data_IF_689295921614
#
_entry.id   IF_689295921614
#
_cell.length_a   1.000
_cell.length_b   1.000
_cell.length_c   1.000
_cell.angle_alpha   90.00
_cell.angle_beta   90.00
_cell.angle_gamma   90.00
#
_symmetry.space_group_name_H-M   'P 1'
#
loop_
_entity.id
_entity.type
_entity.pdbx_description
1 polymer ?
#
# COMPACT_ATOMS: atom_id res chain seq x y z
N UNK A 1 -23.62 4.59 -27.09
CA UNK A 1 -22.87 3.87 -27.28
C UNK A 1 -22.80 2.41 -26.76
N UNK A 2 -23.76 2.05 -25.64
CA UNK A 2 -24.02 0.59 -25.92
C UNK A 2 -24.82 -0.31 -26.91
N UNK A 3 -25.82 0.42 -27.87
CA UNK A 3 -26.63 0.15 -28.48
C UNK A 3 -25.73 -0.11 -30.46
N UNK A 4 -24.89 1.16 -30.17
CA UNK A 4 -23.50 0.49 -31.25
C UNK A 4 -22.88 -0.46 -31.46
N UNK A 5 -22.07 -0.72 -30.11
CA UNK A 5 -21.50 -1.72 -29.63
C UNK A 5 -22.14 -3.22 -29.49
N UNK A 6 -23.68 -3.38 -29.21
CA UNK A 6 -24.35 -4.41 -29.53
C UNK A 6 -24.49 -4.55 -31.24
N UNK A 7 -24.86 -3.58 -32.13
CA UNK A 7 -24.65 -3.44 -33.24
C UNK A 7 -23.52 -4.16 -33.85
N UNK A 8 -22.03 -3.22 -33.82
CA UNK A 8 -21.02 -3.80 -34.35
C UNK A 8 -20.31 -4.81 -33.80
N UNK A 9 -20.82 -5.18 -32.48
CA UNK A 9 -19.86 -6.55 -31.40
C UNK A 9 -18.55 -6.52 -31.08
N UNK A 10 -18.32 -5.30 -30.77
CA UNK A 10 -17.57 -4.33 -30.19
C UNK A 10 -17.48 -5.02 -28.62
N UNK A 11 -15.95 -4.76 -28.01
CA UNK A 11 -15.75 -4.92 -26.49
C UNK A 11 -15.70 -3.57 -25.80
N UNK A 12 -16.42 -3.27 -24.53
CA UNK A 12 -16.29 -2.53 -24.00
C UNK A 12 -15.88 -2.04 -22.87
N UNK A 13 -15.27 -1.72 -22.35
CA UNK A 13 -14.65 -1.56 -20.93
C UNK A 13 -14.05 0.12 -20.10
N UNK A 14 -13.91 0.14 -18.93
CA UNK A 14 -14.02 1.53 -18.97
C UNK A 14 -12.11 1.44 -18.59
N UNK A 15 -11.72 2.78 -18.33
CA UNK A 15 -10.40 3.30 -17.67
C UNK A 15 -10.07 2.82 -16.61
N UNK A 16 -11.40 2.98 -15.75
CA UNK A 16 -11.19 2.11 -14.38
C UNK A 16 -10.74 0.77 -14.37
N UNK A 17 -11.99 0.18 -15.00
CA UNK A 17 -11.63 -1.10 -15.31
C UNK A 17 -10.18 -1.94 -15.91
N UNK A 18 -9.87 -0.95 -16.63
CA UNK A 18 -8.46 -1.47 -16.75
C UNK A 18 -7.42 -1.01 -15.79
N UNK A 19 -7.62 -0.48 -15.18
CA UNK A 19 -6.48 -0.04 -13.97
C UNK A 19 -6.73 -0.81 -12.81
N UNK A 20 -7.93 -1.08 -12.71
CA UNK A 20 -8.28 -2.47 -11.16
C UNK A 20 -7.77 -3.85 -11.93
N UNK A 21 -7.83 -4.26 -13.32
CA UNK A 21 -7.34 -5.44 -14.06
C UNK A 21 -5.56 -5.15 -13.86
N UNK A 22 -5.30 -4.28 -14.15
CA UNK A 22 -3.65 -3.85 -14.03
C UNK A 22 -3.06 -3.96 -12.56
N UNK A 23 -3.66 -3.17 -11.73
CA UNK A 23 -3.56 -3.38 -10.30
C UNK A 23 -3.61 -4.56 -9.53
N UNK A 24 -4.13 -5.80 -10.28
CA UNK A 24 -4.77 -7.13 -10.07
C UNK A 24 -3.91 -8.16 -10.07
N UNK A 25 -3.34 -7.66 -11.46
CA UNK A 25 -2.42 -8.60 -12.51
C UNK A 25 -0.96 -8.80 -12.29
N UNK A 26 -0.55 -7.39 -12.22
CA UNK A 26 0.64 -6.80 -12.03
C UNK A 26 1.57 -6.73 -10.81
N UNK A 27 2.52 -6.97 -10.91
CA UNK A 27 3.55 -5.98 -9.62
C UNK A 27 4.01 -5.25 -10.08
N UNK A 28 3.74 -3.86 -9.64
CA UNK A 28 3.43 -2.44 -9.57
C UNK A 28 4.79 -2.08 -8.55
N UNK A 29 5.27 -2.84 -7.43
CA UNK A 29 6.42 -2.41 -6.58
C UNK A 29 6.91 -3.19 -6.84
N UNK A 30 8.81 -2.93 -6.28
CA UNK A 30 9.74 -4.12 -5.70
C UNK A 30 10.22 -3.81 -4.88
N UNK A 31 10.46 -4.90 -3.72
CA UNK A 31 11.59 -5.34 -2.58
C UNK A 31 12.84 -4.48 -3.03
N UNK A 32 13.49 -3.06 -2.51
CA UNK A 32 14.53 -2.66 -2.64
C UNK A 32 15.64 -2.91 -1.48
N UNK A 33 15.27 -3.25 -0.64
CA UNK A 33 15.93 -3.50 0.73
C UNK A 33 15.15 -3.69 2.13
N UNK A 34 15.70 -4.64 2.72
CA UNK A 34 14.92 -4.59 4.01
C UNK A 34 16.32 -4.89 5.49
N UNK A 35 15.83 -4.57 6.53
CA UNK A 35 16.73 -4.44 7.65
C UNK A 35 15.73 -4.58 9.03
N UNK A 36 16.71 -4.95 10.31
CA UNK A 36 16.11 -5.32 11.11
C UNK A 36 15.66 -3.61 11.82
N UNK A 37 14.67 -3.37 12.47
CA UNK A 37 14.46 -1.70 13.23
C UNK A 37 13.93 -1.93 14.30
N UNK A 38 14.81 -1.94 15.36
CA UNK A 38 14.26 -1.89 17.01
C UNK A 38 13.62 -0.95 17.34
N UNK A 39 12.34 -0.86 17.84
CA UNK A 39 11.43 0.21 18.19
C UNK A 39 10.89 0.38 19.72
N UNK A 40 10.30 0.61 20.09
CA UNK A 40 10.19 1.30 21.71
C UNK A 40 8.79 -0.23 21.78
N UNK A 41 8.42 -0.57 20.62
CA UNK A 41 6.98 -1.67 20.46
C UNK A 41 7.95 -2.90 20.28
N UNK A 42 9.22 -2.92 20.13
CA UNK A 42 9.84 -4.60 19.93
C UNK A 42 10.41 -4.08 18.40
N UNK A 43 11.41 -5.16 18.11
CA UNK A 43 11.99 -5.28 16.78
C UNK A 43 10.68 -5.32 15.44
N UNK A 44 10.93 -5.38 14.58
CA UNK A 44 10.22 -5.49 13.25
C UNK A 44 11.29 -5.77 11.74
N UNK A 45 11.31 -6.07 11.01
CA UNK A 45 11.26 -6.61 9.28
C UNK A 45 10.66 -5.03 8.75
N UNK A 46 11.95 -3.91 8.81
CA UNK A 46 11.84 -3.07 8.13
C UNK A 46 12.05 -3.34 6.28
N UNK A 47 10.92 -3.27 5.54
CA UNK A 47 10.75 -3.82 4.10
C UNK A 47 10.66 -2.61 3.36
N UNK A 48 11.59 -1.94 2.58
CA UNK A 48 11.22 -0.75 1.64
C UNK A 48 10.79 -1.48 0.20
N UNK A 49 9.81 -0.80 -0.58
CA UNK A 49 9.29 -1.39 -1.21
C UNK A 49 9.45 0.01 -2.43
N UNK A 50 10.25 0.45 -3.87
CA UNK A 50 9.83 1.00 -4.70
C UNK A 50 8.91 0.85 -5.47
N UNK A 51 8.04 2.17 -6.01
CA UNK A 51 6.70 2.05 -6.84
C UNK A 51 6.99 2.30 -8.09
N UNK A 52 6.68 1.72 -8.73
CA UNK A 52 7.38 1.60 -10.44
C UNK A 52 6.77 2.47 -11.36
N UNK A 53 5.52 3.11 -10.71
CA UNK A 53 5.03 4.37 -11.84
C UNK A 53 5.43 5.25 -11.23
N UNK A 54 5.51 6.09 -9.84
CA UNK A 54 5.94 7.63 -9.94
C UNK A 54 7.40 7.61 -8.78
N UNK A 55 7.95 6.16 -8.74
CA UNK A 55 9.54 6.19 -7.73
C UNK A 55 9.36 6.61 -6.54
N UNK A 56 8.32 6.66 -5.59
CA UNK A 56 7.91 6.48 -4.36
C UNK A 56 8.37 5.42 -3.06
N UNK A 57 9.09 5.88 -2.68
CA UNK A 57 9.30 4.94 -1.62
C UNK A 57 8.37 4.29 -0.38
N UNK A 58 8.02 3.09 -0.12
CA UNK A 58 6.95 2.97 0.58
C UNK A 58 7.29 1.50 1.69
N UNK A 59 7.18 1.80 2.98
CA UNK A 59 7.63 0.76 3.94
C UNK A 59 6.86 0.12 4.55
N UNK A 60 6.66 -0.96 4.94
CA UNK A 60 6.35 -2.25 5.40
C UNK A 60 7.09 -2.29 6.41
N UNK A 61 6.47 -2.57 7.93
CA UNK A 61 6.96 -2.81 8.91
C UNK A 61 6.37 -4.73 9.22
N UNK A 62 7.19 -5.44 9.35
CA UNK A 62 6.46 -6.78 9.90
C UNK A 62 7.44 -7.51 10.81
N UNK A 63 5.82 -8.07 11.18
CA UNK A 63 6.55 -8.02 13.10
C UNK A 63 6.39 -9.75 12.91
N UNK A 64 7.28 -10.80 13.03
CA UNK A 64 7.09 -12.45 12.86
C UNK A 64 7.07 -12.52 11.49
N UNK A 65 6.58 -13.47 11.36
CA UNK A 65 5.89 -14.42 9.40
C UNK A 65 4.98 -14.41 9.56
N UNK A 66 4.68 -13.91 7.78
CA UNK A 66 3.29 -13.64 7.47
C UNK A 66 2.98 -14.87 6.46
N UNK A 67 2.28 -15.65 6.89
CA UNK A 67 1.84 -16.94 6.03
C UNK A 67 0.40 -16.27 5.16
N UNK A 68 0.70 -17.08 3.90
CA UNK A 68 -0.41 -17.17 3.17
C UNK A 68 -1.87 -17.59 3.83
N UNK A 69 -1.82 -18.21 3.82
CA UNK A 69 -3.09 -19.30 4.98
C UNK A 69 -3.63 -18.99 6.40
N UNK A 70 -2.52 -17.91 6.98
CA UNK A 70 -3.31 -17.50 8.24
C UNK A 70 -3.34 -15.79 8.32
N UNK A 71 -4.70 -15.21 8.89
CA UNK A 71 -5.49 -13.95 8.78
C UNK A 71 -4.11 -12.88 9.85
N UNK A 72 -3.74 -11.97 8.59
CA UNK A 72 -2.77 -11.15 9.63
C UNK A 72 -3.46 -9.83 9.85
N UNK A 73 -2.83 -9.12 10.76
CA UNK A 73 -3.08 -8.08 11.02
C UNK A 73 -2.58 -6.66 10.60
N UNK A 74 -3.32 -6.27 9.47
CA UNK A 74 -2.66 -5.31 9.24
C UNK A 74 -3.03 -3.77 9.18
N UNK A 75 -1.94 -2.73 8.99
CA UNK A 75 -2.57 -1.57 8.64
C UNK A 75 -2.02 -0.59 7.77
N UNK A 76 -3.29 -0.20 7.06
CA UNK A 76 -2.40 0.75 5.94
C UNK A 76 -2.64 2.54 7.01
N UNK A 77 -1.43 3.18 6.31
CA UNK A 77 -0.93 4.13 7.15
C UNK A 77 -0.67 5.17 6.11
N UNK A 78 -1.32 5.83 5.54
CA UNK A 78 -0.73 7.18 4.59
C UNK A 78 0.23 8.47 5.43
N UNK A 79 1.45 8.39 5.07
CA UNK A 79 1.98 9.42 5.73
C UNK A 79 1.83 10.84 6.12
N UNK A 80 1.59 11.31 6.96
CA UNK A 80 1.35 12.31 7.68
C UNK A 80 2.76 12.95 8.44
N UNK A 81 3.51 13.84 7.87
CA UNK A 81 5.01 14.56 8.13
C UNK A 81 4.56 15.36 9.37
N UNK A 82 3.60 15.86 9.36
CA UNK A 82 3.21 16.80 10.80
C UNK A 82 2.78 16.32 11.60
N UNK A 83 1.46 15.17 12.09
CA UNK A 83 1.34 14.22 12.89
C UNK A 83 2.73 13.34 13.48
N UNK A 84 2.84 12.46 12.49
CA UNK A 84 3.47 11.05 12.41
C UNK A 84 5.03 12.05 13.08
N UNK A 85 5.64 12.87 12.49
CA UNK A 85 7.34 13.41 12.83
C UNK A 85 7.34 14.53 13.47
N UNK A 86 6.15 15.37 13.53
CA UNK A 86 6.51 16.91 14.32
C UNK A 86 5.35 16.37 15.42
N UNK A 87 4.45 15.29 15.57
CA UNK A 87 3.73 15.58 17.05
C UNK A 87 2.47 16.75 16.71
N UNK A 88 2.11 17.52 15.54
CA UNK A 88 1.08 18.32 15.49
C UNK A 88 0.10 17.58 15.86
N UNK A 89 -0.67 18.43 16.79
CA UNK A 89 -2.40 18.49 17.38
C UNK A 89 -3.45 18.52 16.86
N UNK A 90 -3.03 19.00 15.35
CA UNK A 90 -3.75 19.60 14.09
C UNK A 90 -5.14 18.45 13.99
N UNK A 91 -3.71 17.19 13.75
CA UNK A 91 -4.53 16.02 13.49
C UNK A 91 -3.85 14.76 14.39
N UNK A 92 -4.36 13.77 14.18
CA UNK A 92 -4.34 12.42 15.12
C UNK A 92 -3.51 11.55 14.01
N UNK A 93 -2.82 11.72 13.19
CA UNK A 93 -1.93 10.86 12.27
C UNK A 93 -1.31 10.17 13.69
N UNK A 94 -0.56 10.69 13.80
CA UNK A 94 1.06 10.25 14.85
C UNK A 94 0.61 9.51 15.97
N UNK A 95 -0.43 9.76 16.46
CA UNK A 95 -1.34 8.74 17.75
C UNK A 95 -1.88 7.50 17.14
N UNK A 96 -2.73 7.82 15.88
CA UNK A 96 -2.81 6.20 14.88
C UNK A 96 -1.99 5.50 14.78
N UNK A 97 -0.97 6.16 14.24
CA UNK A 97 0.35 5.40 14.26
C UNK A 97 0.97 4.46 15.51
N UNK A 98 1.28 5.05 16.36
CA UNK A 98 1.63 4.56 17.67
C UNK A 98 0.77 3.47 18.47
N UNK A 99 -0.65 3.52 17.77
CA UNK A 99 -1.78 2.47 18.47
C UNK A 99 -1.70 1.46 17.87
N UNK A 100 -0.91 1.82 16.40
CA UNK A 100 -1.11 0.51 15.50
C UNK A 100 -0.34 -0.97 15.57
#
# INVERSE_FOLDING_TARGET
LTEFIKEHDLKMITTKDLAEYRLMKEALVEEVTSTVMPTHSGEFRSVAFKNLLDDQIHIALVKGEVKHDEPTLVRVHSQCLTGDVFGSYRCDCGEQLKKS
#
